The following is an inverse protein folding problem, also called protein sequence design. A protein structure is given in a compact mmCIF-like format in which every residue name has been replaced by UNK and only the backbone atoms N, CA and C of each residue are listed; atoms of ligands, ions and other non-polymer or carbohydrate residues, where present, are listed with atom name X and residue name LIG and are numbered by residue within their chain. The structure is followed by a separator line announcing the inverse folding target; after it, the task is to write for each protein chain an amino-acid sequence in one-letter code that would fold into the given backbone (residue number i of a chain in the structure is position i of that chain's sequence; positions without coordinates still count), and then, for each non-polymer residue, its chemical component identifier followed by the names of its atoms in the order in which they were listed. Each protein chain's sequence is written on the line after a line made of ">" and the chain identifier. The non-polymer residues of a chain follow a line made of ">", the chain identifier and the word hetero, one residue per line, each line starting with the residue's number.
data_IF_686054872041
#
_entry.id   IF_686054872041
#
_cell.length_a   1.000
_cell.length_b   1.000
_cell.length_c   1.000
_cell.angle_alpha   90.00
_cell.angle_beta   90.00
_cell.angle_gamma   90.00
#
_symmetry.space_group_name_H-M   'P 1'
#
loop_
_entity.id
_entity.type
_entity.pdbx_description
1 polymer ?
#
# COMPACT_ATOMS: atom_id res chain seq x y z
N UNK A 1 17.70 -51.98 9.91
CA UNK A 1 17.47 -50.59 9.69
C UNK A 1 16.35 -50.40 9.25
N UNK A 2 15.56 -51.02 7.99
CA UNK A 2 13.86 -50.85 7.59
C UNK A 2 13.07 -49.81 8.07
N UNK A 3 13.26 -50.01 9.46
CA UNK A 3 11.83 -49.69 10.80
C UNK A 3 11.91 -48.14 10.84
N UNK A 4 13.55 -47.89 10.98
CA UNK A 4 13.71 -46.39 11.39
C UNK A 4 13.18 -45.29 10.06
N UNK A 5 13.29 -45.66 9.00
CA UNK A 5 12.82 -45.12 7.47
C UNK A 5 11.69 -45.23 7.37
N UNK A 6 11.07 -46.39 7.54
CA UNK A 6 9.47 -46.24 7.88
C UNK A 6 8.19 -45.59 8.52
N UNK A 7 9.70 -44.96 9.88
CA UNK A 7 8.38 -44.14 10.31
C UNK A 7 9.19 -43.01 10.56
N UNK A 8 10.16 -42.72 10.03
CA UNK A 8 10.41 -40.97 9.14
C UNK A 8 9.96 -40.50 8.48
N UNK A 9 9.56 -42.10 7.10
CA UNK A 9 8.02 -41.64 6.28
C UNK A 9 6.91 -40.81 6.50
N UNK A 10 6.40 -41.92 7.34
CA UNK A 10 5.23 -41.54 8.17
C UNK A 10 5.19 -40.26 8.88
N UNK A 11 6.15 -39.81 9.74
CA UNK A 11 6.16 -38.42 10.27
C UNK A 11 6.48 -37.52 9.26
N UNK A 12 6.86 -37.63 8.33
CA UNK A 12 7.23 -36.83 7.46
C UNK A 12 5.98 -36.49 6.42
N UNK A 13 5.16 -37.24 6.25
CA UNK A 13 4.10 -37.39 6.05
C UNK A 13 2.80 -36.93 6.58
N UNK A 14 3.09 -37.00 7.82
CA UNK A 14 1.74 -36.56 8.76
C UNK A 14 2.34 -34.93 9.18
N UNK A 15 3.45 -34.46 9.30
CA UNK A 15 3.50 -33.27 9.34
C UNK A 15 2.88 -32.57 7.46
N UNK A 16 3.42 -33.02 6.80
CA UNK A 16 3.04 -32.36 5.18
C UNK A 16 1.46 -32.40 5.32
N UNK A 17 0.91 -33.28 5.65
CA UNK A 17 -0.44 -33.38 5.68
C UNK A 17 -1.05 -32.25 6.73
N UNK A 18 -0.58 -31.84 7.91
CA UNK A 18 -1.11 -30.96 9.12
C UNK A 18 -0.53 -29.62 8.14
N UNK A 19 0.61 -29.53 7.30
CA UNK A 19 1.34 -27.99 6.82
C UNK A 19 -0.08 -27.56 5.37
N UNK A 20 -0.35 -29.00 4.82
CA UNK A 20 -1.34 -28.75 4.17
C UNK A 20 -3.06 -28.24 4.35
N UNK A 21 -3.37 -29.09 5.58
CA UNK A 21 -4.83 -28.09 6.32
C UNK A 21 -4.48 -27.10 6.67
N UNK A 22 -2.93 -26.66 7.41
CA UNK A 22 -3.21 -25.38 7.74
C UNK A 22 -3.31 -24.12 6.72
N UNK A 23 -2.68 -24.62 5.72
CA UNK A 23 -2.28 -23.74 4.62
C UNK A 23 -3.62 -23.93 3.57
N UNK A 24 -4.32 -24.42 3.63
CA UNK A 24 -6.05 -24.34 2.99
C UNK A 24 -7.18 -23.67 4.14
N UNK A 25 -6.85 -23.75 5.56
CA UNK A 25 -7.57 -23.12 6.45
C UNK A 25 -7.20 -21.53 6.08
N UNK A 26 -5.79 -21.41 6.72
CA UNK A 26 -5.19 -19.88 6.09
C UNK A 26 -5.70 -19.30 4.67
N UNK A 27 -5.63 -19.89 3.82
CA UNK A 27 -6.19 -19.24 2.23
C UNK A 27 -7.29 -19.21 1.87
N UNK A 28 -8.26 -19.98 2.94
CA UNK A 28 -9.73 -19.47 2.64
C UNK A 28 -10.35 -18.55 3.51
N UNK A 29 -9.27 -18.45 4.68
CA UNK A 29 -9.49 -17.03 5.73
C UNK A 29 -8.92 -15.91 4.83
N UNK A 30 -8.25 -16.20 4.00
CA UNK A 30 -6.99 -15.04 3.62
C UNK A 30 -8.11 -14.35 2.40
N UNK A 31 -8.35 -15.19 1.56
CA UNK A 31 -9.88 -15.09 0.64
C UNK A 31 -10.70 -14.96 0.80
N UNK A 32 -11.46 -14.81 1.61
CA UNK A 32 -12.78 -14.55 2.20
C UNK A 32 -12.52 -12.78 2.89
N UNK A 33 -11.21 -12.42 3.20
CA UNK A 33 -10.94 -11.30 4.15
C UNK A 33 -10.67 -9.92 2.68
N UNK A 34 -10.06 -10.55 1.94
CA UNK A 34 -9.62 -9.99 0.48
C UNK A 34 -11.09 -9.95 -0.34
N UNK A 35 -11.76 -10.71 -0.54
CA UNK A 35 -13.29 -10.50 -1.29
C UNK A 35 -13.82 -9.70 -0.85
N UNK A 36 -14.26 -9.92 1.20
CA UNK A 36 -15.11 -8.17 1.56
C UNK A 36 -14.43 -6.83 1.43
N UNK A 37 -13.37 -6.86 0.96
CA UNK A 37 -12.83 -5.74 0.91
C UNK A 37 -12.52 -5.46 -1.13
N UNK A 38 -12.84 -6.22 -1.77
CA UNK A 38 -13.13 -5.92 -2.96
C UNK A 38 -11.61 -6.26 -3.76
N UNK A 39 -10.40 -7.24 -2.85
CA UNK A 39 -9.62 -7.58 -3.81
C UNK A 39 -9.79 -8.61 -4.73
N UNK A 40 -9.51 -8.52 -5.68
CA UNK A 40 -9.44 -9.46 -7.43
C UNK A 40 -7.91 -10.42 -7.16
N UNK A 41 -8.35 -11.64 -7.89
CA UNK A 41 -6.59 -12.00 -7.94
C UNK A 41 -5.87 -11.28 -9.15
N UNK A 42 -6.22 -10.19 -9.50
CA UNK A 42 -5.79 -9.95 -10.92
C UNK A 42 -4.89 -8.67 -10.05
N UNK A 43 -4.49 -8.26 -8.74
CA UNK A 43 -3.93 -7.20 -7.90
C UNK A 43 -3.47 -8.09 -6.68
N UNK A 44 -3.63 -9.22 -6.46
CA UNK A 44 -2.42 -10.25 -6.22
C UNK A 44 -1.20 -10.39 -7.32
N UNK A 45 -1.69 -10.30 -8.25
CA UNK A 45 -0.23 -10.42 -9.27
C UNK A 45 0.57 -9.43 -9.39
N UNK A 46 0.15 -8.44 -8.78
CA UNK A 46 1.00 -6.80 -9.13
C UNK A 46 1.56 -7.02 -7.67
N UNK A 47 3.03 -6.66 -7.82
CA UNK A 47 3.81 -6.57 -6.76
C UNK A 47 3.97 -7.06 -5.53
N UNK A 48 4.04 -8.35 -5.34
CA UNK A 48 3.63 -9.15 -3.96
C UNK A 48 4.32 -8.64 -2.90
N UNK A 49 4.96 -8.21 -3.09
CA UNK A 49 6.15 -7.96 -1.21
C UNK A 49 5.19 -6.68 -0.34
N UNK A 50 4.92 -5.86 -1.04
CA UNK A 50 4.37 -4.26 -0.13
C UNK A 50 2.52 -5.43 -0.22
N UNK A 51 2.26 -5.80 -0.81
CA UNK A 51 0.83 -6.79 -0.96
C UNK A 51 0.63 -7.30 0.23
N UNK A 52 1.79 -8.70 0.61
CA UNK A 52 1.33 -9.48 1.89
C UNK A 52 1.80 -8.74 2.84
N UNK A 53 2.61 -7.99 3.05
CA UNK A 53 3.18 -7.09 4.39
C UNK A 53 1.64 -6.56 4.71
N UNK A 54 0.82 -5.55 3.96
CA UNK A 54 -0.24 -5.33 4.23
C UNK A 54 -1.55 -6.10 4.73
N UNK A 55 -1.80 -6.86 4.12
CA UNK A 55 -2.45 -7.85 4.33
C UNK A 55 -2.39 -8.65 5.60
N UNK A 56 -1.14 -8.72 6.12
CA UNK A 56 -0.42 -10.05 7.12
C UNK A 56 -0.96 -8.79 8.77
N UNK A 57 -0.24 -7.69 8.18
CA UNK A 57 -0.47 -6.91 9.24
C UNK A 57 -1.92 -6.25 9.83
N UNK A 58 -2.75 -5.98 8.81
CA UNK A 58 -4.45 -6.19 8.83
C UNK A 58 -5.16 -7.03 9.62
N UNK A 59 -4.13 -8.55 9.37
CA UNK A 59 -5.16 -10.00 9.92
C UNK A 59 -3.94 -10.09 10.75
N UNK A 60 -3.04 -9.74 11.66
CA UNK A 60 -2.34 -9.31 13.21
C UNK A 60 -2.20 -11.02 13.00
N UNK A 61 -1.26 -11.82 11.66
CA UNK A 61 -1.23 -12.94 11.65
C UNK A 61 0.40 -13.15 12.33
N UNK A 62 0.85 -13.99 12.75
CA UNK A 62 2.03 -14.05 12.86
C UNK A 62 3.20 -14.50 11.69
N UNK A 63 4.04 -14.35 11.50
CA UNK A 63 4.77 -14.33 10.19
C UNK A 63 5.13 -15.95 9.92
N UNK A 64 4.00 -16.02 8.46
CA UNK A 64 4.19 -17.18 7.47
C UNK A 64 5.56 -17.56 7.71
N UNK A 65 6.18 -18.98 7.51
CA UNK A 65 7.35 -19.82 6.88
C UNK A 65 7.53 -18.85 5.94
N UNK A 66 8.43 -18.35 5.52
CA UNK A 66 8.53 -18.04 4.06
C UNK A 66 8.61 -19.38 2.90
N UNK A 67 8.72 -20.34 3.29
CA UNK A 67 8.54 -21.62 2.14
C UNK A 67 6.68 -21.53 1.73
N UNK A 68 6.26 -20.94 2.99
CA UNK A 68 4.77 -21.36 2.79
C UNK A 68 3.78 -20.08 2.29
N UNK A 69 4.29 -19.15 2.36
CA UNK A 69 3.87 -17.37 1.73
C UNK A 69 3.43 -18.03 0.25
N UNK A 70 4.29 -18.47 -0.71
CA UNK A 70 3.85 -18.48 -1.92
C UNK A 70 2.57 -19.11 -2.52
N UNK A 71 2.39 -20.94 -2.02
CA UNK A 71 2.01 -21.31 -1.79
C UNK A 71 0.31 -21.09 -1.03
N UNK A 72 0.28 -20.06 -0.42
CA UNK A 72 -0.70 -19.54 0.50
C UNK A 72 -0.79 -18.73 -0.44
N UNK A 73 -0.28 -17.65 -1.12
CA UNK A 73 -0.68 -16.53 -1.93
C UNK A 73 -1.62 -17.30 -3.30
N UNK A 74 -0.79 -17.84 -3.81
CA UNK A 74 -1.36 -18.96 -5.17
C UNK A 74 -3.12 -19.27 -4.80
N UNK A 75 -3.10 -19.91 -3.36
CA UNK A 75 -4.18 -20.61 -3.32
C UNK A 75 -5.27 -19.73 -3.06
N UNK A 76 -4.91 -18.69 -2.28
CA UNK A 76 -5.73 -17.41 -2.45
C UNK A 76 -6.62 -16.69 -3.28
N UNK A 77 -5.62 -16.73 -4.15
CA UNK A 77 -5.67 -16.58 -5.48
C UNK A 77 -6.26 -17.58 -6.74
N UNK A 78 -6.67 -18.28 -6.19
CA UNK A 78 -7.26 -19.72 -6.80
C UNK A 78 -8.57 -19.36 -6.20
N UNK A 79 -8.56 -19.25 -5.06
CA UNK A 79 -10.16 -19.43 -4.09
C UNK A 79 -10.65 -18.28 -4.76
N UNK A 80 -10.02 -16.92 -4.79
CA UNK A 80 -10.77 -15.39 -5.45
C UNK A 80 -10.92 -15.47 -7.23
N UNK A 81 -10.63 -16.26 -7.56
CA UNK A 81 -11.02 -16.52 -9.37
C UNK A 81 -12.15 -17.67 -9.33
N UNK A 82 -12.19 -18.40 -8.20
CA UNK A 82 -13.69 -19.80 -8.04
C UNK A 82 -14.77 -19.03 -7.62
N UNK A 83 -14.05 -17.72 -7.13
CA UNK A 83 -15.38 -17.56 -6.20
C UNK A 83 -15.92 -15.94 -7.33
N UNK A 84 -14.77 -15.36 -8.06
CA UNK A 84 -15.67 -14.23 -8.96
C UNK A 84 -16.87 -14.98 -10.28
N UNK A 85 -16.15 -16.71 -10.08
CA UNK A 85 -16.76 -17.34 -11.38
C UNK A 85 -17.69 -17.66 -10.81
N UNK A 86 -18.45 -18.09 -9.68
CA UNK A 86 -19.20 -18.47 -9.02
C UNK A 86 -20.11 -17.34 -8.93
N UNK A 87 -19.73 -16.13 -8.72
CA UNK A 87 -20.51 -14.90 -8.69
C UNK A 87 -20.90 -14.13 -9.90
N UNK A 88 -20.43 -14.76 -11.07
CA UNK A 88 -21.08 -14.59 -12.56
C UNK A 88 -21.94 -15.54 -12.96
N UNK A 89 -22.00 -16.81 -12.01
CA UNK A 89 -22.70 -17.77 -12.72
C UNK A 89 -24.32 -17.69 -12.11
N UNK A 90 -23.53 -17.17 -10.74
CA UNK A 90 -25.57 -16.87 -9.67
C UNK A 90 -25.49 -15.46 -9.71
N UNK A 91 -25.26 -14.04 -10.69
CA UNK A 91 -25.04 -13.18 -10.98
C UNK A 91 -25.32 -11.94 -9.75
N UNK A 92 -24.22 -12.67 -9.02
CA UNK A 92 -24.30 -12.05 -7.65
C UNK A 92 -23.26 -10.83 -7.69
N UNK A 93 -23.74 -9.71 -7.05
CA UNK A 93 -22.80 -8.27 -7.45
C UNK A 93 -21.84 -8.39 -6.39
N UNK A 94 -20.48 -8.26 -6.71
CA UNK A 94 -19.41 -8.37 -6.04
C UNK A 94 -19.42 -6.71 -5.07
N UNK A 95 -18.33 -7.29 -4.06
CA UNK A 95 -18.04 -5.75 -3.82
C UNK A 95 -17.22 -4.69 -4.28
N UNK A 96 -17.41 -3.75 -4.02
CA UNK A 96 -16.79 -2.74 -5.33
C UNK A 96 -15.02 -3.13 -5.24
N UNK A 97 -14.52 -3.08 -6.26
CA UNK A 97 -13.33 -3.57 -6.69
C UNK A 97 -12.16 -2.26 -5.68
N UNK A 98 -11.15 -3.20 -5.10
CA UNK A 98 -10.11 -1.87 -4.67
C UNK A 98 -9.18 -2.07 -5.47
N UNK A 99 -8.37 -0.23 -6.19
CA UNK A 99 -7.78 -0.54 -6.81
C UNK A 99 -6.57 -1.21 -6.43
N UNK A 100 -6.43 -1.35 -5.16
CA UNK A 100 -4.42 -2.15 -4.61
C UNK A 100 -5.32 -2.42 -3.65
N UNK A 101 -4.33 -3.12 -2.85
CA UNK A 101 -4.59 -4.30 -1.71
C UNK A 101 -4.46 -3.10 -0.49
N UNK A 102 -3.22 -2.01 -0.77
CA UNK A 102 -3.10 -1.19 0.22
C UNK A 102 -4.62 -0.19 0.41
N UNK A 103 -5.05 0.02 -0.44
CA UNK A 103 -6.34 0.62 -0.17
C UNK A 103 -7.40 -0.11 -0.15
N UNK A 104 -7.71 -1.40 0.14
CA UNK A 104 -8.26 -2.06 0.22
C UNK A 104 -8.22 -2.26 2.22
N UNK A 105 -6.94 -2.42 2.57
CA UNK A 105 -6.96 -2.31 3.78
C UNK A 105 -6.73 -0.59 4.44
N UNK A 106 -5.94 0.14 3.88
CA UNK A 106 -5.91 1.33 4.88
C UNK A 106 -5.97 2.15 3.26
N UNK A 107 -6.82 2.97 2.76
CA UNK A 107 -6.92 3.72 1.74
C UNK A 107 -6.21 5.02 2.00
N UNK A 108 -6.08 5.60 2.88
CA UNK A 108 -5.64 6.77 3.11
C UNK A 108 -4.13 6.85 3.36
N UNK A 109 -3.74 5.45 3.59
CA UNK A 109 -2.21 5.11 4.02
C UNK A 109 -1.98 4.36 2.54
N UNK A 110 -2.57 4.10 1.33
CA UNK A 110 -2.08 3.53 0.04
C UNK A 110 -1.17 4.78 -0.54
N UNK A 111 0.24 3.44 -1.33
CA UNK A 111 1.58 5.24 -1.46
C UNK A 111 1.17 5.20 -2.80
N UNK A 112 0.33 4.95 -3.49
CA UNK A 112 0.05 4.98 -4.99
C UNK A 112 -1.42 5.99 -5.21
N UNK A 113 -2.06 5.73 -4.30
CA UNK A 113 -3.62 6.11 -4.51
C UNK A 113 -4.00 6.87 -3.46
N UNK A 114 -3.42 7.05 -2.11
CA UNK A 114 -3.60 7.44 -1.41
C UNK A 114 -2.69 9.28 -1.40
N UNK A 115 -3.52 10.14 -2.32
CA UNK A 115 -2.94 11.68 -2.49
C UNK A 115 -2.58 12.20 -1.60
N UNK A 116 -1.95 12.22 -0.90
CA UNK A 116 -1.88 14.01 0.30
C UNK A 116 -2.64 14.70 -0.39
N UNK A 117 -3.66 15.31 0.54
CA UNK A 117 -4.60 16.22 0.18
C UNK A 117 -3.85 17.87 0.97
N UNK A 118 -4.07 18.94 -0.11
CA UNK A 118 -3.09 19.99 0.78
C UNK A 118 -4.30 19.88 2.08
N UNK A 119 -3.42 20.34 3.02
CA UNK A 119 -4.60 21.46 4.24
C UNK A 119 -5.48 22.70 4.11
N UNK A 120 -4.96 23.25 3.16
CA UNK A 120 -5.92 24.16 3.34
C UNK A 120 -7.44 24.56 1.94
N UNK A 121 -6.69 23.53 0.78
CA UNK A 121 -8.38 23.36 -0.21
C UNK A 121 -8.68 21.79 -0.32
N UNK A 122 -8.02 21.00 0.47
CA UNK A 122 -8.42 19.49 0.15
C UNK A 122 -7.89 19.14 -1.21
N UNK A 123 -7.56 19.71 -2.40
CA UNK A 123 -7.06 19.21 -3.50
C UNK A 123 -5.73 18.21 -3.31
N UNK A 124 -5.63 17.76 -4.41
CA UNK A 124 -4.37 16.90 -4.64
C UNK A 124 -3.10 17.25 -4.50
N UNK A 125 -2.11 16.95 -3.84
CA UNK A 125 -1.05 17.44 -3.50
C UNK A 125 0.14 16.55 -4.70
N UNK A 126 0.98 17.31 -5.19
CA UNK A 126 1.90 16.37 -6.26
C UNK A 126 2.89 15.73 -5.55
N UNK A 127 3.51 14.82 -6.02
CA UNK A 127 4.82 13.52 -5.52
C UNK A 127 5.80 14.72 -5.42
N UNK A 128 6.06 15.61 -5.92
CA UNK A 128 7.50 17.02 -5.65
C UNK A 128 7.27 17.46 -4.09
N UNK A 129 6.06 17.96 -4.40
CA UNK A 129 5.58 18.29 -2.61
C UNK A 129 5.70 17.81 -1.55
N UNK A 130 5.40 16.50 -1.52
CA UNK A 130 5.40 15.76 -1.08
C UNK A 130 6.69 14.89 -0.33
N UNK A 131 7.50 14.76 -1.70
CA UNK A 131 8.86 14.68 -1.24
C UNK A 131 9.66 15.51 -0.51
N UNK A 132 9.56 17.10 -0.52
CA UNK A 132 9.92 18.17 -0.30
C UNK A 132 9.50 18.55 1.46
N UNK A 133 8.34 17.57 1.84
CA UNK A 133 7.58 17.81 3.02
C UNK A 133 6.49 18.49 3.53
N UNK A 134 6.36 18.90 1.98
CA UNK A 134 5.08 19.86 1.94
C UNK A 134 3.67 19.57 2.12
N UNK A 135 2.71 19.58 2.88
CA UNK A 135 1.38 19.65 2.99
C UNK A 135 0.55 20.57 2.88
N UNK A 136 0.47 21.68 2.16
CA UNK A 136 0.23 22.51 1.26
C UNK A 136 0.44 22.66 -0.35
N UNK A 137 -0.35 23.24 -0.99
CA UNK A 137 0.39 23.51 -1.97
C UNK A 137 0.84 25.34 -1.70
N UNK A 138 1.66 25.50 -2.96
CA UNK A 138 2.46 26.78 -3.14
C UNK A 138 1.31 28.41 -3.22
N UNK A 139 0.40 27.74 -3.70
CA UNK A 139 -0.50 28.91 -4.02
C UNK A 139 -1.52 28.58 -2.62
N UNK A 140 -1.47 27.75 -1.79
CA UNK A 140 -2.63 27.61 -0.80
C UNK A 140 -2.00 28.21 0.73
N UNK A 141 -0.49 28.25 0.50
CA UNK A 141 0.00 28.62 1.99
C UNK A 141 -0.38 30.58 2.13
N UNK A 142 -0.44 30.99 0.82
CA UNK A 142 -0.75 32.68 0.60
C UNK A 142 -1.62 32.73 2.20
N UNK A 143 -2.36 32.19 2.87
CA UNK A 143 -3.81 32.30 4.05
C UNK A 143 -3.10 32.73 5.16
N UNK A 144 -1.68 32.16 5.52
CA UNK A 144 -1.17 32.27 7.08
C UNK A 144 -0.29 33.13 7.16
N UNK A 145 -0.06 34.14 6.13
CA UNK A 145 1.16 35.34 6.14
C UNK A 145 0.22 36.65 6.57
N UNK A 146 0.23 36.41 7.80
CA UNK A 146 -0.14 37.93 7.98
C UNK A 146 0.42 39.01 7.50
N UNK A 147 0.37 39.90 6.81
CA UNK A 147 1.21 40.48 5.84
C UNK A 147 2.50 41.64 7.34
N UNK A 148 3.37 41.54 6.30
CA UNK A 148 4.59 42.97 6.52
C UNK A 148 4.27 43.35 4.74
N UNK A 149 3.73 44.70 4.65
CA UNK A 149 3.88 45.75 3.64
C UNK A 149 5.81 45.70 3.47
N UNK A 150 6.42 45.69 2.38
CA UNK A 150 7.22 46.58 1.96
C UNK A 150 8.73 45.79 2.13
N UNK A 151 8.73 44.99 0.78
CA UNK A 151 10.03 44.87 0.33
C UNK A 151 10.55 44.56 -0.79
N UNK A 152 10.26 45.50 -2.20
CA UNK A 152 10.81 45.83 -3.50
C UNK A 152 11.83 46.34 -2.94
N UNK A 153 12.03 47.07 -1.62
CA UNK A 153 13.31 47.47 -1.38
C UNK A 153 14.86 47.30 -0.86
N UNK A 154 14.58 45.68 -0.96
CA UNK A 154 15.88 45.07 -0.16
C UNK A 154 16.55 44.67 -1.32
N UNK A 155 16.21 44.33 -2.79
CA UNK A 155 17.01 44.03 -3.83
C UNK A 155 18.14 44.86 -4.43
N UNK A 156 17.65 46.43 -3.82
CA UNK A 156 18.80 47.31 -4.67
C UNK A 156 20.27 47.50 -3.29
N UNK A 157 20.14 46.68 -2.40
CA UNK A 157 21.15 47.39 -1.46
C UNK A 157 22.61 45.74 -1.67
N UNK A 158 21.77 45.05 -2.06
CA UNK A 158 23.06 43.85 -2.27
C UNK A 158 23.87 43.84 -3.61
N UNK A 159 23.38 44.44 -4.81
CA UNK A 159 23.86 45.12 -5.79
C UNK A 159 24.60 46.57 -5.46
N UNK A 160 26.31 46.26 -5.04
CA UNK A 160 26.80 47.70 -4.28
C UNK A 160 27.73 48.47 -5.84
N UNK A 161 26.52 49.37 -5.61
CA UNK A 161 27.16 50.52 -6.77
C UNK A 161 27.79 51.49 -6.22
N UNK A 162 29.14 51.76 -5.77
CA UNK A 162 29.95 52.84 -5.13
C UNK A 162 29.57 54.26 -5.69
N UNK A 163 29.41 55.41 -4.96
CA UNK A 163 28.96 56.79 -5.36
C UNK A 163 30.82 57.32 -5.81
N UNK A 164 30.57 57.42 -6.67
CA UNK A 164 31.75 58.39 -7.82
C UNK A 164 31.09 59.96 -7.30
N UNK A 165 31.61 60.35 -6.41
CA UNK A 165 31.61 61.85 -5.75
C UNK A 165 32.69 62.50 -6.47
N UNK A 166 32.38 64.08 -6.70
CA UNK A 166 33.67 64.84 -7.17
C UNK A 166 34.22 65.10 -8.66
N UNK A 167 33.67 66.11 -9.46
CA UNK A 167 33.91 67.61 -8.89
C UNK A 167 35.55 67.66 -10.17
N UNK A 168 35.07 68.99 -10.80
CA UNK A 168 35.86 69.77 -12.16
C UNK A 168 35.46 70.05 -13.21
#
# INVERSE_FOLDING_TARGET
>A
MAIDEQQNDRGANHLAEHWAEQLAVAAKTLARWCYERGVDDRVLRCDTTVLWRAVDQAIGRPTTPAHLERPLWERTAALLRQRRDWDREHHVTPPPTSPCPPCAVAPELCPVHAHPRCRACSGRLHATALAEGFDTHPCCDSGTATAPTDSVHDLLQVLGAMPLAGAG
#
